data_IF_623083441925
#
_entry.id   IF_623083441925
#
_cell.length_a   1.000
_cell.length_b   1.000
_cell.length_c   1.000
_cell.angle_alpha   90.00
_cell.angle_beta   90.00
_cell.angle_gamma   90.00
#
_symmetry.space_group_name_H-M   'P 1'
#
loop_
_entity.id
_entity.type
_entity.pdbx_description
1 polymer ?
#
# COMPACT_ATOMS: atom_id res chain seq x y z
N UNK A 1 -17.76 -9.99 -0.48
CA UNK A 1 -16.55 -9.49 -0.54
C UNK A 1 -15.59 -8.46 0.16
N UNK A 2 -14.64 -9.30 1.13
CA UNK A 2 -13.90 -8.86 2.69
C UNK A 2 -13.69 -7.31 2.42
N UNK A 3 -13.66 -6.47 1.59
CA UNK A 3 -13.57 -4.83 1.22
C UNK A 3 -15.38 -4.30 1.33
N UNK A 4 -15.86 -4.98 1.56
CA UNK A 4 -17.05 -4.18 1.17
C UNK A 4 -18.32 -3.35 1.85
N UNK A 5 -16.91 -3.10 3.11
CA UNK A 5 -17.39 -2.20 4.98
C UNK A 5 -16.33 -1.56 5.32
N UNK A 6 -15.20 -1.93 4.85
CA UNK A 6 -13.88 -1.12 5.11
C UNK A 6 -13.67 -0.04 5.13
N UNK A 7 -13.31 1.02 5.74
CA UNK A 7 -13.11 2.08 5.66
C UNK A 7 -11.62 2.45 5.19
N UNK A 8 -10.57 1.84 6.30
CA UNK A 8 -9.58 1.50 6.65
C UNK A 8 -8.79 0.34 6.20
N UNK A 9 -7.55 0.33 5.27
CA UNK A 9 -6.71 -1.08 4.94
C UNK A 9 -5.28 -0.48 5.66
N UNK A 10 -5.15 -1.92 6.27
CA UNK A 10 -3.79 -1.81 6.86
C UNK A 10 -3.22 -2.98 6.46
N UNK A 11 -1.82 -2.61 5.40
CA UNK A 11 -1.46 -3.47 4.99
C UNK A 11 0.45 -3.93 5.41
N UNK A 12 0.57 -4.86 5.42
CA UNK A 12 2.46 -5.23 5.74
C UNK A 12 3.04 -5.81 4.55
N UNK A 13 3.85 -5.58 4.21
CA UNK A 13 4.31 -5.77 2.92
C UNK A 13 3.26 -6.99 2.13
N UNK A 14 2.72 -5.74 1.19
CA UNK A 14 1.32 -6.43 0.62
C UNK A 14 1.85 -7.55 -0.74
N UNK A 15 2.95 -6.73 -1.48
CA UNK A 15 3.62 -7.00 -2.87
C UNK A 15 4.71 -8.35 -2.90
N UNK A 16 4.73 -8.89 -1.47
CA UNK A 16 5.60 -9.99 -1.31
C UNK A 16 4.60 -11.17 -2.03
N UNK A 17 2.88 -11.37 -1.13
CA UNK A 17 2.24 -12.63 -1.42
C UNK A 17 1.71 -12.33 -2.45
N UNK A 18 1.89 -11.35 -3.34
CA UNK A 18 1.40 -11.52 -4.75
C UNK A 18 1.87 -12.11 -6.16
N UNK A 19 1.84 -12.85 -6.59
CA UNK A 19 2.36 -13.56 -7.97
C UNK A 19 2.43 -12.26 -9.08
N UNK A 20 3.44 -12.35 -9.65
CA UNK A 20 4.01 -11.26 -10.53
C UNK A 20 2.83 -10.88 -11.61
N UNK A 21 2.07 -11.87 -11.82
CA UNK A 21 1.05 -11.79 -12.81
C UNK A 21 -0.35 -11.01 -12.25
N UNK A 22 -0.47 -11.24 -11.23
CA UNK A 22 -1.52 -10.05 -10.07
C UNK A 22 -1.29 -9.15 -9.79
N UNK A 23 -0.12 -8.82 -9.34
CA UNK A 23 0.16 -7.50 -8.81
C UNK A 23 -0.27 -6.19 -9.92
N UNK A 24 -0.61 -5.99 -11.38
CA UNK A 24 -1.29 -4.81 -12.18
C UNK A 24 -2.60 -4.38 -11.61
N UNK A 25 -3.12 -5.87 -11.22
CA UNK A 25 -4.66 -5.61 -10.73
C UNK A 25 -4.95 -5.49 -9.59
N UNK A 26 -4.16 -5.87 -8.62
CA UNK A 26 -3.74 -5.61 -7.14
C UNK A 26 -3.35 -4.07 -6.87
N UNK A 27 -2.88 -3.62 -7.84
CA UNK A 27 -2.47 -2.29 -7.85
C UNK A 27 -3.97 -1.46 -8.59
N UNK A 28 -3.99 -1.41 -9.03
CA UNK A 28 -5.57 -0.61 -9.79
C UNK A 28 -6.36 -0.87 -8.76
N UNK A 29 -6.93 -2.35 -7.81
CA UNK A 29 -7.71 -2.06 -6.71
C UNK A 29 -7.70 -1.44 -5.89
N UNK A 30 -6.01 -1.21 -5.08
CA UNK A 30 -5.73 -0.40 -4.12
C UNK A 30 -5.54 1.55 -4.43
N UNK A 31 -5.07 1.52 -5.81
CA UNK A 31 -5.25 2.46 -6.45
C UNK A 31 -7.08 3.51 -6.73
N UNK A 32 -7.81 2.41 -6.75
CA UNK A 32 -9.51 2.68 -6.74
C UNK A 32 -10.35 2.89 -5.72
N UNK A 33 -9.50 2.21 -3.95
CA UNK A 33 -10.13 2.39 -2.75
C UNK A 33 -10.45 3.09 -2.36
N UNK A 34 -11.98 3.36 -2.03
CA UNK A 34 -12.35 4.97 -1.99
C UNK A 34 -12.08 5.03 -0.06
N UNK A 35 -11.54 4.25 0.19
CA UNK A 35 -11.23 4.48 1.92
C UNK A 35 -9.53 4.86 2.11
N UNK A 36 -9.07 4.74 3.27
CA UNK A 36 -7.83 4.83 3.54
C UNK A 36 -6.79 3.69 3.32
N UNK A 37 -5.53 4.37 2.67
CA UNK A 37 -4.70 2.83 2.69
C UNK A 37 -3.65 2.91 3.68
N UNK A 38 -3.43 2.20 4.81
CA UNK A 38 -1.64 2.21 5.41
C UNK A 38 -0.93 1.47 4.75
N UNK A 39 0.34 1.64 4.44
CA UNK A 39 0.80 0.46 3.91
C UNK A 39 2.17 0.11 4.15
N UNK A 40 3.04 -0.71 4.47
CA UNK A 40 4.47 -0.62 5.14
C UNK A 40 4.73 -1.73 3.81
N UNK A 41 6.22 -1.33 3.03
CA UNK A 41 6.66 -2.07 1.84
C UNK A 41 8.08 -1.51 1.79
N UNK A 42 8.94 -2.38 1.34
CA UNK A 42 10.41 -2.33 0.56
C UNK A 42 10.38 -1.90 -0.61
N UNK A 43 8.79 -2.11 -1.47
CA UNK A 43 8.90 -1.74 -2.50
C UNK A 43 8.33 -0.57 -3.45
N UNK A 44 9.75 0.06 -4.23
CA UNK A 44 9.97 1.38 -4.35
C UNK A 44 8.88 1.48 -5.64
N UNK A 45 8.07 0.50 -6.28
CA UNK A 45 7.45 0.40 -7.37
C UNK A 45 6.00 1.10 -7.02
N UNK A 46 5.63 -0.15 -6.29
CA UNK A 46 4.14 -0.09 -5.16
C UNK A 46 3.93 1.14 -4.63
N UNK A 47 4.89 2.13 -4.00
CA UNK A 47 4.94 2.69 -2.86
C UNK A 47 4.86 4.76 -3.95
N UNK A 48 5.03 4.05 -5.29
CA UNK A 48 5.56 5.48 -6.33
C UNK A 48 4.39 5.43 -6.66
N UNK A 49 3.72 3.94 -7.09
CA UNK A 49 2.38 3.74 -8.04
C UNK A 49 1.36 4.14 -7.14
N UNK A 50 0.93 4.08 -5.88
CA UNK A 50 -0.02 3.99 -4.97
C UNK A 50 -0.43 5.13 -3.74
N UNK A 51 0.87 5.68 -3.12
CA UNK A 51 0.76 6.57 -1.97
C UNK A 51 0.92 7.90 -2.38
N UNK A 52 -0.47 8.34 -1.88
CA UNK A 52 -0.18 9.90 -1.64
C UNK A 52 0.55 10.47 -1.10
N UNK A 53 1.34 9.76 0.24
CA UNK A 53 1.83 10.30 1.33
C UNK A 53 3.22 9.23 1.56
N UNK A 54 4.08 9.70 2.38
CA UNK A 54 5.12 8.33 2.14
C UNK A 54 5.84 9.39 3.26
N UNK A 55 6.15 8.16 4.13
CA UNK A 55 6.88 8.43 5.44
C UNK A 55 8.03 7.56 5.39
N UNK A 56 9.13 7.58 6.18
CA UNK A 56 9.70 6.73 5.94
C UNK A 56 10.48 7.23 7.62
N UNK A 57 10.59 5.50 8.28
CA UNK A 57 11.35 4.79 9.57
C UNK A 57 12.66 5.26 9.39
N UNK A 58 13.16 6.00 10.63
CA UNK A 58 14.77 6.31 10.82
C UNK A 58 14.72 5.62 11.25
N UNK A 59 16.24 5.01 12.11
CA UNK A 59 16.48 5.01 13.76
C UNK A 59 15.81 5.42 14.70
N UNK A 60 15.71 7.15 14.30
CA UNK A 60 15.36 7.79 15.30
C UNK A 60 13.75 8.71 15.56
N UNK A 61 13.26 8.32 14.32
CA UNK A 61 11.52 8.90 13.72
C UNK A 61 11.01 8.46 13.06
N UNK A 62 9.63 8.62 12.18
CA UNK A 62 8.82 8.63 11.17
C UNK A 62 9.25 9.69 10.69
N UNK A 63 10.19 9.67 9.98
CA UNK A 63 10.39 11.48 8.93
C UNK A 63 8.62 11.37 7.43
N UNK A 64 8.42 12.03 7.43
CA UNK A 64 7.41 12.91 6.31
C UNK A 64 8.55 12.94 4.81
N UNK A 65 8.17 12.66 3.83
CA UNK A 65 9.03 12.55 2.65
C UNK A 65 8.42 13.40 1.97
#
# INVERSE_FOLDING_TARGET
>A
MVLAQNHILILDEPTRHFSPTSQPLIRELLRNFNGCIISVSHDRKFIDDIANLRYQLTDKELQKY
#
